data_IF_397092494703
#
_entry.id   IF_397092494703
#
_cell.length_a   1.000
_cell.length_b   1.000
_cell.length_c   1.000
_cell.angle_alpha   90.00
_cell.angle_beta   90.00
_cell.angle_gamma   90.00
#
_symmetry.space_group_name_H-M   'P 1'
#
loop_
_entity.id
_entity.type
_entity.pdbx_description
1 polymer ?
#
# COMPACT_ATOMS: atom_id res chain seq x y z
N UNK A 1 -23.22 41.53 4.42
CA UNK A 1 -21.63 41.89 3.12
C UNK A 1 -20.62 41.11 4.06
N UNK A 2 -20.61 40.77 5.43
CA UNK A 2 -19.66 40.12 6.01
C UNK A 2 -19.63 38.61 5.93
N UNK A 3 -21.09 38.27 6.05
CA UNK A 3 -21.11 37.01 5.73
C UNK A 3 -20.91 36.66 4.84
N UNK A 4 -21.10 37.07 3.55
CA UNK A 4 -20.46 35.94 2.22
C UNK A 4 -18.86 35.81 2.13
N UNK A 5 -18.19 36.53 2.59
CA UNK A 5 -16.76 36.31 2.97
C UNK A 5 -16.54 35.15 4.01
N UNK A 6 -17.53 34.88 4.93
CA UNK A 6 -17.16 33.65 5.75
C UNK A 6 -17.26 31.96 4.87
N UNK A 7 -18.27 32.28 4.27
CA UNK A 7 -18.96 31.20 3.06
C UNK A 7 -17.56 30.42 2.29
N UNK A 8 -17.19 31.93 1.45
CA UNK A 8 -16.49 31.73 0.18
C UNK A 8 -14.95 30.77 1.29
N UNK A 9 -14.84 30.99 2.42
CA UNK A 9 -13.26 30.12 2.72
C UNK A 9 -13.93 28.76 3.15
N UNK A 10 -15.58 28.42 3.45
CA UNK A 10 -15.25 27.42 3.50
C UNK A 10 -15.74 26.71 2.50
N UNK A 11 -16.02 26.91 1.39
CA UNK A 11 -16.10 26.20 -0.13
C UNK A 11 -14.39 25.74 -0.36
N UNK A 12 -12.96 26.01 0.25
CA UNK A 12 -12.00 26.36 -0.16
C UNK A 12 -11.62 25.15 0.60
N UNK A 13 -12.12 24.64 1.68
CA UNK A 13 -11.62 23.24 2.61
C UNK A 13 -11.85 22.20 2.26
N UNK A 14 -13.17 22.26 1.59
CA UNK A 14 -13.33 20.80 0.88
C UNK A 14 -13.31 20.30 -0.37
N UNK A 15 -12.42 21.08 -0.89
CA UNK A 15 -11.71 20.84 -2.73
C UNK A 15 -10.69 20.19 -2.76
N UNK A 16 -9.57 20.14 -1.79
CA UNK A 16 -8.25 19.44 -1.91
C UNK A 16 -8.39 18.21 -1.36
N UNK A 17 -9.34 17.24 -1.18
CA UNK A 17 -9.01 15.96 -0.91
C UNK A 17 -8.99 15.14 -2.36
N UNK A 18 -10.23 15.27 -2.86
CA UNK A 18 -10.45 14.53 -3.99
C UNK A 18 -9.37 13.99 -5.12
N UNK A 19 -7.97 15.10 -5.27
CA UNK A 19 -7.24 14.67 -6.20
C UNK A 19 -6.42 13.23 -5.88
N UNK A 20 -6.03 12.88 -5.02
CA UNK A 20 -4.88 11.91 -4.53
C UNK A 20 -5.52 10.48 -5.42
N UNK A 21 -7.00 10.44 -5.21
CA UNK A 21 -7.10 9.19 -5.43
C UNK A 21 -8.07 8.95 -6.64
N UNK A 22 -7.36 9.69 -7.49
CA UNK A 22 -8.25 10.03 -9.23
C UNK A 22 -7.42 9.61 -10.27
N UNK A 23 -6.12 9.40 -9.88
CA UNK A 23 -5.11 9.13 -11.51
C UNK A 23 -5.57 8.06 -11.85
N UNK A 24 -5.72 7.03 -10.48
CA UNK A 24 -6.41 5.52 -11.46
C UNK A 24 -7.42 5.68 -11.95
N UNK A 25 -8.57 6.22 -11.54
CA UNK A 25 -9.75 6.68 -12.00
C UNK A 25 -10.03 7.13 -13.05
N UNK A 26 -9.12 7.92 -13.23
CA UNK A 26 -9.10 8.79 -14.93
C UNK A 26 -7.91 8.40 -15.60
N UNK A 27 -7.97 7.35 -15.31
CA UNK A 27 -6.65 6.41 -16.81
C UNK A 27 -8.04 6.03 -17.75
N UNK A 28 -7.67 5.92 -19.05
CA UNK A 28 -8.28 4.84 -19.62
C UNK A 28 -8.63 3.51 -19.55
N UNK A 29 -8.60 2.64 -18.54
CA UNK A 29 -8.83 1.70 -17.98
C UNK A 29 -10.01 1.76 -16.85
N UNK A 30 -10.87 0.97 -17.02
CA UNK A 30 -11.23 0.75 -16.46
C UNK A 30 -11.37 0.24 -14.75
N UNK A 31 -10.84 0.85 -13.81
CA UNK A 31 -10.17 0.44 -12.74
C UNK A 31 -11.16 1.28 -11.48
N UNK A 32 -11.44 0.68 -10.42
CA UNK A 32 -12.17 0.85 -9.41
C UNK A 32 -11.39 0.68 -8.15
N UNK A 33 -11.10 1.81 -6.85
CA UNK A 33 -10.62 1.39 -5.96
C UNK A 33 -11.73 -0.01 -5.22
N UNK A 34 -10.93 -0.91 -4.10
CA UNK A 34 -11.94 -1.89 -4.11
C UNK A 34 -11.04 -1.83 -2.11
N UNK A 35 -11.93 -2.45 -1.28
CA UNK A 35 -11.00 -2.87 0.21
C UNK A 35 -10.60 -4.23 0.14
N UNK A 36 -9.53 -4.55 0.27
CA UNK A 36 -8.94 -6.26 0.75
C UNK A 36 -8.63 -6.23 2.21
N UNK A 37 -9.32 -7.46 2.74
CA UNK A 37 -8.35 -7.37 4.48
C UNK A 37 -7.17 -7.68 4.34
N UNK A 38 -6.10 -7.18 5.14
CA UNK A 38 -5.13 -7.76 5.29
C UNK A 38 -4.82 -7.64 6.92
N UNK A 39 -3.41 -8.40 6.86
CA UNK A 39 -3.77 -8.71 8.65
C UNK A 39 -1.90 -7.57 8.96
N UNK A 40 -2.21 -6.83 10.20
CA UNK A 40 -0.90 -5.31 10.68
C UNK A 40 -1.01 -6.02 11.68
N UNK A 41 -0.01 -5.71 12.32
CA UNK A 41 1.12 -5.54 13.24
C UNK A 41 2.03 -4.83 13.58
N UNK A 42 2.87 -4.75 14.69
CA UNK A 42 3.81 -3.60 14.42
C UNK A 42 5.23 -4.26 13.46
N UNK A 43 6.12 -3.31 12.69
CA UNK A 43 6.44 -4.29 11.37
C UNK A 43 7.74 -5.11 12.99
N UNK A 44 8.04 -5.17 13.90
CA UNK A 44 8.97 -6.33 14.10
C UNK A 44 8.47 -7.38 14.75
N UNK A 45 6.83 -7.53 15.48
CA UNK A 45 6.29 -8.55 15.03
C UNK A 45 5.90 -9.60 13.58
N UNK A 46 5.69 -8.23 12.86
CA UNK A 46 5.41 -9.26 11.05
C UNK A 46 6.67 -9.69 11.08
N UNK A 47 8.31 -9.58 11.35
CA UNK A 47 9.29 -9.34 10.88
C UNK A 47 9.51 -10.86 11.82
N UNK A 48 9.44 -11.24 12.95
CA UNK A 48 9.29 -12.18 13.92
C UNK A 48 8.58 -13.22 13.29
N UNK A 49 7.19 -13.16 13.05
CA UNK A 49 6.38 -14.11 12.12
C UNK A 49 6.86 -14.18 10.77
N UNK A 50 7.49 -13.82 10.20
CA UNK A 50 8.16 -14.15 8.85
C UNK A 50 9.31 -15.27 9.47
N UNK A 51 10.17 -14.49 10.01
CA UNK A 51 11.25 -15.39 10.73
C UNK A 51 11.02 -16.96 11.17
N UNK A 52 10.22 -16.86 11.75
CA UNK A 52 9.62 -18.01 12.74
C UNK A 52 9.13 -18.99 11.56
N UNK A 53 8.87 -18.59 10.31
CA UNK A 53 8.20 -19.67 9.25
C UNK A 53 8.94 -19.23 8.25
N UNK A 54 10.41 -19.17 8.45
CA UNK A 54 11.32 -19.36 7.54
C UNK A 54 11.35 -18.61 6.08
N UNK A 55 10.46 -17.49 6.43
CA UNK A 55 10.36 -16.47 5.39
C UNK A 55 11.43 -15.76 5.12
N UNK A 56 12.18 -15.60 3.76
CA UNK A 56 13.21 -14.23 3.53
C UNK A 56 12.44 -13.38 2.46
N UNK A 57 13.20 -12.52 2.93
CA UNK A 57 12.80 -10.87 1.80
C UNK A 57 13.63 -11.03 0.40
N UNK A 58 12.57 -11.17 -0.79
CA UNK A 58 13.14 -11.67 -1.99
C UNK A 58 13.17 -9.74 -2.90
N UNK A 59 12.03 -8.72 -2.28
CA UNK A 59 12.49 -8.01 -3.23
C UNK A 59 11.67 -6.68 -2.01
N UNK A 60 11.90 -5.82 -2.53
CA UNK A 60 11.42 -4.68 -1.47
C UNK A 60 11.23 -3.04 -2.65
N UNK A 61 10.49 -2.43 -2.36
CA UNK A 61 10.29 -1.32 -3.46
C UNK A 61 9.00 -0.63 -2.66
N UNK A 62 9.44 0.68 -3.21
CA UNK A 62 8.48 2.02 -2.86
C UNK A 62 7.07 2.33 -3.23
N UNK A 63 6.40 1.96 -2.86
CA UNK A 63 5.22 2.36 -3.50
C UNK A 63 4.94 4.11 -3.79
N UNK A 64 4.43 4.41 -4.84
CA UNK A 64 4.26 5.64 -5.17
C UNK A 64 2.49 5.99 -5.65
N UNK A 65 2.18 6.99 -5.28
CA UNK A 65 0.72 7.53 -5.72
C UNK A 65 0.50 8.16 -7.49
N UNK A 66 -0.69 7.68 -7.80
CA UNK A 66 -0.93 7.76 -8.83
C UNK A 66 -0.34 6.92 -9.92
N UNK A 67 0.62 5.83 -9.64
CA UNK A 67 1.38 4.65 -10.49
C UNK A 67 2.14 5.77 -11.67
N UNK A 68 2.82 6.72 -10.13
CA UNK A 68 3.99 7.64 -11.35
C UNK A 68 5.15 7.70 -10.39
N UNK A 69 6.55 7.60 -11.26
CA UNK A 69 7.35 7.80 -10.16
C UNK A 69 7.82 8.85 -9.59
N UNK A 70 6.99 10.04 -10.28
CA UNK A 70 7.22 11.02 -9.33
C UNK A 70 6.44 11.36 -8.63
N UNK A 71 5.42 10.15 -7.79
CA UNK A 71 3.83 10.60 -7.01
C UNK A 71 4.82 10.74 -5.38
N UNK A 72 3.80 10.98 -4.67
CA UNK A 72 4.03 11.04 -3.92
C UNK A 72 4.91 9.70 -2.93
N UNK A 73 5.45 9.73 -1.88
CA UNK A 73 5.80 8.18 -1.49
C UNK A 73 4.71 7.62 -0.83
N UNK A 74 4.42 6.31 -1.04
CA UNK A 74 3.51 5.62 -0.41
C UNK A 74 3.92 4.56 0.52
N UNK A 75 3.29 2.99 0.47
CA UNK A 75 4.03 2.03 1.31
C UNK A 75 5.06 1.45 0.80
N UNK A 76 5.95 0.77 1.56
CA UNK A 76 7.14 -0.11 0.68
C UNK A 76 6.14 -0.80 0.58
N UNK A 77 6.52 -2.01 -0.39
CA UNK A 77 6.24 -3.29 -1.27
C UNK A 77 7.13 -4.23 -0.88
N UNK A 78 7.27 -5.23 0.06
CA UNK A 78 7.58 -6.30 0.18
C UNK A 78 7.27 -7.69 -0.13
N UNK A 79 8.25 -8.58 -0.91
CA UNK A 79 7.76 -9.62 -1.33
C UNK A 79 8.56 -10.81 -0.51
N UNK A 80 7.96 -11.55 0.28
CA UNK A 80 8.99 -12.62 1.28
C UNK A 80 8.86 -14.45 0.40
N UNK A 81 9.88 -14.65 0.81
CA UNK A 81 9.56 -16.32 0.00
C UNK A 81 9.99 -17.38 1.28
N UNK A 82 9.72 -17.89 1.06
CA UNK A 82 9.85 -19.12 2.15
C UNK A 82 11.24 -19.88 1.84
N UNK A 83 11.87 -20.55 2.78
CA UNK A 83 13.59 -21.41 2.35
C UNK A 83 13.10 -22.72 1.32
N UNK A 84 11.79 -23.42 1.33
CA UNK A 84 11.65 -24.42 0.15
C UNK A 84 11.25 -23.35 -1.22
N UNK A 85 10.82 -22.10 -1.10
CA UNK A 85 10.78 -21.34 -2.35
C UNK A 85 8.97 -21.93 -2.96
N UNK A 86 8.30 -22.62 -2.21
CA UNK A 86 6.94 -22.98 -2.99
C UNK A 86 5.77 -22.14 -1.88
N UNK A 87 6.57 -20.89 -0.99
CA UNK A 87 5.28 -19.98 0.18
C UNK A 87 5.72 -18.62 -0.88
N UNK A 88 4.70 -17.63 -0.33
CA UNK A 88 5.25 -16.15 -0.56
C UNK A 88 4.15 -15.58 0.23
N UNK A 89 4.67 -14.03 0.84
CA UNK A 89 3.80 -13.07 1.21
C UNK A 89 4.14 -11.93 0.97
N UNK A 90 3.30 -11.41 0.89
CA UNK A 90 3.54 -10.10 0.28
C UNK A 90 3.08 -9.08 1.42
N UNK A 91 3.77 -7.69 1.52
CA UNK A 91 3.47 -7.12 2.67
C UNK A 91 3.95 -5.89 2.33
N UNK A 92 2.96 -4.79 3.10
CA UNK A 92 3.39 -3.21 2.66
C UNK A 92 3.29 -2.95 4.23
N UNK A 93 4.49 -1.88 4.03
CA UNK A 93 5.05 -1.00 5.49
C UNK A 93 4.71 0.37 5.37
N UNK A 94 3.90 1.08 6.28
CA UNK A 94 3.87 2.23 6.78
C UNK A 94 4.85 3.04 6.38
N UNK A 95 5.52 4.68 5.69
CA UNK A 95 6.25 5.21 5.66
C UNK A 95 6.84 5.46 6.64
N UNK A 96 6.35 5.16 7.90
CA UNK A 96 7.06 5.62 8.55
C UNK A 96 8.08 4.24 9.26
N UNK A 97 7.52 3.36 8.83
CA UNK A 97 8.10 1.70 9.26
C UNK A 97 8.32 1.31 10.28
N UNK A 98 6.40 1.82 11.30
CA UNK A 98 6.14 1.27 12.44
C UNK A 98 5.04 -0.29 12.25
N UNK A 99 4.47 0.16 10.99
CA UNK A 99 3.19 -0.98 11.43
C UNK A 99 3.73 -1.44 9.76
N UNK A 100 3.61 -3.19 9.58
CA UNK A 100 3.75 -4.13 8.74
C UNK A 100 2.09 -4.39 8.59
N UNK A 101 1.88 -4.60 7.06
CA UNK A 101 0.32 -5.26 7.14
C UNK A 101 0.64 -6.67 5.66
N UNK A 102 0.24 -7.37 6.26
CA UNK A 102 0.54 -9.00 5.39
C UNK A 102 -0.72 -9.15 4.67
N UNK A 103 -0.57 -9.10 3.03
CA UNK A 103 -2.00 -9.95 2.17
C UNK A 103 -2.35 -10.73 2.66
N UNK A 104 -1.51 -11.78 1.82
CA UNK A 104 -1.77 -13.78 1.97
C UNK A 104 -0.61 -13.71 2.38
N UNK A 105 -0.76 -14.70 2.75
CA UNK A 105 0.13 -16.33 2.85
C UNK A 105 -0.18 -17.29 1.51
N UNK A 106 0.73 -16.89 0.47
CA UNK A 106 0.24 -17.63 -0.79
C UNK A 106 1.26 -19.34 -1.02
N UNK A 107 0.51 -20.00 -0.99
CA UNK A 107 1.18 -21.18 -1.43
C UNK A 107 1.24 -21.49 -2.71
N UNK A 108 1.87 -22.94 -3.12
CA UNK A 108 2.15 -23.30 -4.73
C UNK A 108 2.60 -22.38 -5.62
N UNK A 109 3.58 -21.74 -4.87
CA UNK A 109 4.13 -20.60 -5.95
C UNK A 109 5.48 -21.20 -6.92
N UNK A 110 4.85 -20.93 -8.21
CA UNK A 110 5.48 -21.43 -9.81
C UNK A 110 6.16 -19.52 -10.32
N UNK A 111 7.20 -20.33 -10.54
CA UNK A 111 7.50 -19.25 -11.57
C UNK A 111 7.57 -19.64 -12.83
N UNK A 112 7.19 -18.66 -13.77
CA UNK A 112 6.81 -18.97 -14.97
C UNK A 112 7.82 -19.16 -15.98
N UNK A 113 8.31 -20.39 -16.54
CA UNK A 113 9.41 -20.65 -17.13
C UNK A 113 9.67 -19.83 -17.87
#
# INVERSE_FOLDING_TARGET
MKKLLTLITLLFATSTFAEDTNDWEKSKYDFRWMHVPVVCGTSPEVMRYLADNDFKLESISLGREGAKDTGEPSYFVAYYINEKGDQSVAAITSPSGHETCMMYRSFNLEKPG
#
